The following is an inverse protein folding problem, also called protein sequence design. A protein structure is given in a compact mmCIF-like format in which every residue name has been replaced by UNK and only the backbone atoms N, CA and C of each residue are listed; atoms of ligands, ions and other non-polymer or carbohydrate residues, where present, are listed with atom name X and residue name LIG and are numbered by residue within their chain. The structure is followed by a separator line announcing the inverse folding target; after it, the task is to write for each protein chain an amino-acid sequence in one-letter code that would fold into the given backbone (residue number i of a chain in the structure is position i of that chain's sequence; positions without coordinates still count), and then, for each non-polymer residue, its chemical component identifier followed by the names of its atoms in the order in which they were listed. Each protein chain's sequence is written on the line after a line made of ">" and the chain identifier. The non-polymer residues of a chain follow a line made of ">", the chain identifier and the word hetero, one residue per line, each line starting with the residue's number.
data_IF_327150502710
#
_entry.id   IF_327150502710
#
_cell.length_a   1.000
_cell.length_b   1.000
_cell.length_c   1.000
_cell.angle_alpha   90.00
_cell.angle_beta   90.00
_cell.angle_gamma   90.00
#
_symmetry.space_group_name_H-M   'P 1'
#
loop_
_entity.id
_entity.type
_entity.pdbx_description
1 polymer ?
#
# COMPACT_ATOMS: atom_id res chain seq x y z
N UNK A 1 -69.88 73.63 -10.59
CA UNK A 1 -70.68 72.66 -10.87
C UNK A 1 -70.15 71.35 -11.55
N UNK A 2 -70.48 70.47 -10.69
CA UNK A 2 -71.02 69.51 -9.84
C UNK A 2 -70.35 68.15 -9.81
N UNK A 3 -69.93 67.89 -8.44
CA UNK A 3 -69.62 66.51 -8.37
C UNK A 3 -70.89 65.94 -8.15
N UNK A 4 -71.33 64.79 -7.71
CA UNK A 4 -70.12 63.30 -7.35
C UNK A 4 -70.56 61.88 -7.85
N UNK A 5 -69.67 61.32 -7.17
CA UNK A 5 -70.21 59.45 -6.81
C UNK A 5 -69.27 58.62 -7.02
N UNK A 6 -68.50 57.57 -5.87
CA UNK A 6 -68.69 57.85 -4.11
C UNK A 6 -67.97 56.41 -3.81
N UNK A 7 -66.73 56.39 -2.22
CA UNK A 7 -66.60 55.86 -2.43
C UNK A 7 -67.38 54.99 -0.81
N UNK A 8 -66.90 54.61 -0.23
CA UNK A 8 -65.60 53.51 0.74
C UNK A 8 -66.36 52.89 1.37
N UNK A 9 -65.64 51.78 2.23
CA UNK A 9 -65.44 51.55 3.46
C UNK A 9 -64.61 50.54 3.73
N UNK A 10 -63.29 50.33 4.65
CA UNK A 10 -62.73 51.01 5.95
C UNK A 10 -62.53 49.58 6.18
N UNK A 11 -60.85 49.29 6.63
CA UNK A 11 -60.04 49.61 7.56
C UNK A 11 -60.21 48.88 8.94
N UNK A 12 -58.94 48.73 9.44
CA UNK A 12 -58.49 48.57 10.99
C UNK A 12 -58.90 46.78 11.25
N UNK A 13 -58.14 46.20 12.15
CA UNK A 13 -56.20 46.48 12.41
C UNK A 13 -55.84 45.76 13.70
N UNK A 14 -55.19 45.26 14.27
CA UNK A 14 -54.48 44.70 14.91
C UNK A 14 -55.50 44.19 16.37
N UNK A 15 -55.57 43.33 17.16
CA UNK A 15 -54.18 42.43 17.81
C UNK A 15 -53.89 41.43 18.74
N UNK A 16 -52.94 40.62 19.02
CA UNK A 16 -52.37 39.41 19.87
C UNK A 16 -53.58 39.04 20.83
N UNK A 17 -53.38 37.92 21.65
CA UNK A 17 -53.27 37.62 22.66
C UNK A 17 -52.66 36.91 23.55
N UNK A 18 -52.36 37.89 25.20
CA UNK A 18 -52.05 37.16 25.93
C UNK A 18 -52.34 36.03 26.64
N UNK A 19 -51.27 35.62 27.29
CA UNK A 19 -51.25 34.91 28.77
C UNK A 19 -52.03 33.91 29.10
N UNK A 20 -51.78 33.25 29.85
CA UNK A 20 -51.29 32.74 31.23
C UNK A 20 -51.57 30.98 31.35
N UNK A 21 -50.46 30.92 32.31
CA UNK A 21 -50.05 29.27 32.94
C UNK A 21 -51.24 28.81 33.60
N UNK A 22 -50.54 27.92 34.28
CA UNK A 22 -49.66 27.92 34.93
C UNK A 22 -48.53 26.27 35.90
N UNK A 23 -47.45 26.48 36.95
CA UNK A 23 -46.58 25.98 37.11
C UNK A 23 -46.29 24.62 37.02
N UNK A 24 -44.64 24.40 37.63
CA UNK A 24 -44.08 24.87 38.12
C UNK A 24 -42.84 23.84 38.17
N UNK A 25 -41.42 24.46 38.67
CA UNK A 25 -40.03 23.89 39.41
C UNK A 25 -39.09 23.95 38.50
N UNK A 26 -37.82 24.42 38.04
CA UNK A 26 -36.76 25.09 38.50
C UNK A 26 -35.92 23.73 39.64
N UNK A 27 -34.72 24.25 39.26
CA UNK A 27 -33.93 25.39 39.09
C UNK A 27 -32.45 24.65 38.55
N UNK A 28 -31.67 25.75 37.99
CA UNK A 28 -30.23 26.34 37.83
C UNK A 28 -29.43 27.25 39.01
N UNK A 29 -28.49 27.10 39.27
CA UNK A 29 -27.77 28.94 39.92
C UNK A 29 -26.78 28.74 38.67
N UNK A 30 -26.60 29.92 38.64
CA UNK A 30 -25.76 30.85 38.67
C UNK A 30 -24.49 31.42 39.47
N UNK A 31 -23.57 32.18 39.21
CA UNK A 31 -22.20 32.03 39.71
C UNK A 31 -21.99 33.96 40.48
N UNK A 32 -21.22 33.81 41.21
CA UNK A 32 -20.37 35.09 42.12
C UNK A 32 -21.06 35.94 43.16
N UNK A 33 -20.03 36.87 43.97
CA UNK A 33 -18.73 36.51 44.22
C UNK A 33 -18.77 37.66 45.71
N UNK A 34 -17.16 37.72 46.20
CA UNK A 34 -16.35 38.47 47.45
C UNK A 34 -16.31 37.77 48.89
N UNK A 35 -15.18 37.97 49.48
CA UNK A 35 -13.62 38.41 49.48
C UNK A 35 -13.20 37.85 50.89
N UNK A 36 -11.66 38.06 50.82
CA UNK A 36 -11.26 38.47 51.85
C UNK A 36 -9.78 37.32 52.31
N UNK A 37 -8.63 38.01 51.86
CA UNK A 37 -7.54 37.48 52.24
C UNK A 37 -6.72 37.83 53.98
N UNK A 38 -5.85 37.17 54.60
CA UNK A 38 -4.49 36.93 53.72
C UNK A 38 -3.66 35.59 54.10
N UNK A 39 -2.23 35.21 53.82
CA UNK A 39 -1.11 35.17 53.60
C UNK A 39 -0.58 34.24 55.14
N UNK A 40 0.29 32.92 54.77
CA UNK A 40 1.26 33.41 55.59
C UNK A 40 2.13 31.70 54.98
N UNK A 41 2.95 31.92 54.20
CA UNK A 41 4.44 31.55 54.62
C UNK A 41 4.90 30.29 54.53
N UNK A 42 5.84 29.98 53.63
CA UNK A 42 6.64 29.11 53.00
C UNK A 42 7.76 27.99 54.35
N UNK A 43 8.05 26.70 54.76
CA UNK A 43 9.31 26.61 53.90
C UNK A 43 9.00 25.29 53.32
N UNK A 44 10.04 24.67 52.67
CA UNK A 44 10.78 23.58 52.22
C UNK A 44 11.43 22.32 53.40
N UNK A 45 11.46 21.26 52.71
CA UNK A 45 12.28 19.96 53.29
C UNK A 45 11.53 18.86 53.67
N UNK A 46 11.49 18.04 53.14
CA UNK A 46 11.97 16.50 53.38
C UNK A 46 11.43 15.37 52.24
N UNK A 47 12.58 14.67 51.71
CA UNK A 47 12.32 13.48 51.11
C UNK A 47 11.90 12.33 51.69
N UNK A 48 10.89 11.17 51.36
CA UNK A 48 10.71 10.28 52.38
C UNK A 48 11.87 8.89 52.16
N UNK A 49 12.58 8.35 53.84
CA UNK A 49 13.85 7.59 53.34
C UNK A 49 13.19 6.44 52.58
N UNK A 50 14.23 5.91 52.40
CA UNK A 50 14.48 4.21 52.09
C UNK A 50 13.95 3.41 53.24
N UNK A 51 13.43 1.97 53.04
CA UNK A 51 13.26 1.51 53.72
C UNK A 51 14.50 0.39 53.49
N UNK A 52 15.32 0.28 54.67
CA UNK A 52 16.50 -1.09 54.89
C UNK A 52 15.37 -2.08 55.12
N UNK A 53 15.64 -2.86 54.69
CA UNK A 53 15.16 -4.58 55.60
C UNK A 53 16.02 -4.51 56.49
N UNK A 54 15.63 -5.29 57.78
CA UNK A 54 16.50 -5.47 58.81
C UNK A 54 16.53 -6.86 58.47
N UNK A 55 17.75 -7.64 59.47
CA UNK A 55 18.50 -8.91 59.29
C UNK A 55 17.38 -9.62 60.09
N UNK A 56 16.34 -9.48 60.52
CA UNK A 56 15.44 -10.56 61.06
C UNK A 56 14.69 -11.09 59.72
N UNK A 57 13.94 -10.37 59.06
CA UNK A 57 13.14 -10.68 57.67
C UNK A 57 14.36 -11.56 56.81
N UNK A 58 15.58 -11.10 56.52
CA UNK A 58 16.34 -12.21 56.02
C UNK A 58 16.37 -13.31 56.35
N UNK A 59 16.40 -13.68 57.74
CA UNK A 59 16.42 -15.06 58.91
C UNK A 59 15.16 -15.86 58.51
N UNK A 60 14.41 -15.09 58.32
CA UNK A 60 12.96 -15.71 57.87
C UNK A 60 12.37 -16.11 56.64
N UNK A 61 13.20 -15.51 55.85
CA UNK A 61 13.30 -15.72 54.61
C UNK A 61 14.24 -17.26 54.32
N UNK A 62 15.29 -17.49 54.92
CA UNK A 62 16.33 -18.86 54.90
C UNK A 62 15.38 -19.77 55.49
N UNK A 63 14.81 -19.62 56.99
CA UNK A 63 14.17 -20.64 57.52
C UNK A 63 12.68 -21.17 56.68
N UNK A 64 12.25 -20.79 55.81
CA UNK A 64 11.36 -20.82 54.76
C UNK A 64 11.82 -21.74 53.65
N UNK A 65 13.14 -21.40 53.72
CA UNK A 65 13.94 -22.32 52.15
C UNK A 65 14.60 -23.88 52.70
N UNK A 66 14.83 -23.64 53.76
CA UNK A 66 15.46 -25.40 54.66
C UNK A 66 13.95 -26.01 55.27
N UNK A 67 12.69 -25.50 54.98
CA UNK A 67 11.56 -26.60 55.28
C UNK A 67 11.18 -27.49 53.74
N UNK A 68 11.60 -27.38 52.92
CA UNK A 68 11.34 -27.69 51.31
C UNK A 68 12.04 -28.87 51.30
N UNK A 69 12.32 -29.89 51.78
CA UNK A 69 13.24 -31.12 51.82
C UNK A 69 12.82 -32.14 52.33
N UNK A 70 12.20 -33.01 51.65
CA UNK A 70 11.28 -34.58 51.60
C UNK A 70 10.02 -34.86 51.93
N UNK A 71 9.48 -34.70 50.67
CA UNK A 71 7.87 -35.96 51.03
C UNK A 71 8.28 -36.69 49.48
N UNK A 72 8.26 -38.03 49.63
CA UNK A 72 8.77 -38.95 48.25
C UNK A 72 7.31 -39.42 47.74
N UNK A 73 6.32 -38.77 47.14
CA UNK A 73 5.25 -39.06 46.24
C UNK A 73 4.69 -38.18 45.42
N UNK A 74 5.81 -37.87 44.57
CA UNK A 74 4.72 -36.68 43.27
C UNK A 74 5.37 -37.46 42.13
N UNK A 75 4.45 -38.55 41.71
CA UNK A 75 4.63 -38.98 40.20
C UNK A 75 5.67 -37.73 39.07
N UNK A 76 6.65 -38.39 39.02
CA UNK A 76 7.52 -37.87 37.69
C UNK A 76 6.10 -37.57 36.53
N UNK A 77 5.74 -36.36 36.43
CA UNK A 77 5.05 -36.16 35.14
C UNK A 77 7.08 -35.98 34.16
N UNK A 78 6.59 -36.92 33.50
CA UNK A 78 6.92 -36.79 32.29
C UNK A 78 6.79 -35.88 31.45
N UNK A 79 7.70 -34.88 31.17
CA UNK A 79 7.96 -34.05 30.25
C UNK A 79 7.12 -34.50 29.48
N UNK A 80 5.91 -33.93 28.93
CA UNK A 80 5.19 -34.14 27.65
C UNK A 80 6.01 -33.86 26.40
N UNK A 81 6.03 -35.49 25.45
CA UNK A 81 6.74 -35.71 24.90
C UNK A 81 5.70 -34.59 23.72
N UNK A 82 6.12 -33.09 23.78
CA UNK A 82 5.77 -32.00 22.63
C UNK A 82 6.53 -33.25 21.78
N UNK A 83 5.89 -34.31 20.87
CA UNK A 83 6.44 -34.51 19.47
C UNK A 83 6.25 -33.71 18.28
N UNK A 84 7.31 -33.29 18.52
CA UNK A 84 7.39 -32.10 17.26
C UNK A 84 7.39 -33.26 16.54
N UNK A 85 6.56 -33.75 15.75
CA UNK A 85 6.27 -34.60 14.75
C UNK A 85 6.48 -33.28 13.84
N UNK A 86 7.45 -33.37 12.60
CA UNK A 86 7.79 -32.95 11.57
C UNK A 86 6.66 -32.75 10.44
N UNK A 87 5.59 -31.72 11.51
CA UNK A 87 4.22 -31.54 10.46
C UNK A 87 3.98 -30.27 9.50
N UNK A 88 4.74 -30.54 8.54
CA UNK A 88 4.92 -29.90 7.16
C UNK A 88 4.02 -30.59 6.47
N UNK A 89 2.53 -30.02 6.68
CA UNK A 89 1.19 -30.18 5.84
C UNK A 89 0.62 -31.43 6.11
N UNK A 90 -0.07 -31.24 7.46
CA UNK A 90 -1.31 -32.45 7.81
C UNK A 90 -2.25 -31.70 6.32
N UNK A 91 -2.42 -32.94 5.47
CA UNK A 91 -4.08 -33.06 4.26
C UNK A 91 -4.88 -32.44 4.91
N UNK A 92 -5.38 -31.24 4.30
CA UNK A 92 -6.28 -30.31 4.44
C UNK A 92 -7.80 -31.11 4.78
N UNK A 93 -7.94 -32.41 4.54
CA UNK A 93 -8.88 -32.98 5.07
C UNK A 93 -8.56 -33.66 6.59
N UNK A 94 -7.17 -33.53 6.83
CA UNK A 94 -7.70 -34.31 8.46
C UNK A 94 -7.98 -32.48 9.31
N UNK A 95 -6.87 -32.00 8.53
CA UNK A 95 -7.25 -30.49 9.17
C UNK A 95 -8.47 -29.98 9.47
N UNK A 96 -9.31 -30.12 7.99
CA UNK A 96 -10.97 -29.65 8.63
C UNK A 96 -11.30 -31.68 9.22
N UNK A 97 -11.38 -32.62 9.38
CA UNK A 97 -12.20 -33.22 10.17
C UNK A 97 -11.48 -32.47 12.03
N UNK A 98 -10.53 -32.64 12.31
CA UNK A 98 -10.28 -31.91 13.50
C UNK A 98 -10.80 -30.53 13.75
N UNK A 99 -11.17 -29.97 13.00
CA UNK A 99 -11.36 -28.32 12.80
C UNK A 99 -12.90 -28.07 13.17
N UNK A 100 -13.76 -29.61 12.63
CA UNK A 100 -15.23 -29.86 12.50
C UNK A 100 -15.37 -29.74 14.26
N UNK A 101 -14.69 -30.54 15.34
CA UNK A 101 -14.94 -30.59 16.37
C UNK A 101 -14.34 -29.62 17.56
N UNK A 102 -13.53 -28.61 16.99
CA UNK A 102 -13.56 -27.31 18.07
C UNK A 102 -14.80 -26.52 18.51
N UNK A 103 -14.51 -25.88 19.33
CA UNK A 103 -15.93 -25.25 19.65
C UNK A 103 -15.77 -23.98 19.11
N UNK A 104 -17.12 -23.47 19.01
CA UNK A 104 -16.96 -21.95 18.46
C UNK A 104 -16.25 -21.05 19.67
N UNK A 105 -16.24 -21.07 20.96
CA UNK A 105 -15.27 -20.15 21.21
C UNK A 105 -13.61 -20.28 20.77
N UNK A 106 -13.07 -21.93 20.86
CA UNK A 106 -11.89 -21.67 20.22
C UNK A 106 -11.61 -21.68 18.71
N UNK A 107 -12.72 -21.79 18.07
CA UNK A 107 -12.37 -21.44 16.35
C UNK A 107 -12.63 -19.71 16.52
N UNK A 108 -13.16 -18.51 17.50
CA UNK A 108 -12.68 -17.44 18.01
C UNK A 108 -10.79 -17.60 18.34
N UNK A 109 -10.31 -17.96 19.01
CA UNK A 109 -9.12 -18.04 19.69
C UNK A 109 -8.29 -18.23 18.32
N UNK A 110 -8.56 -19.15 17.63
CA UNK A 110 -8.02 -19.69 16.44
C UNK A 110 -7.47 -18.19 15.44
N UNK A 111 -9.06 -17.75 14.98
CA UNK A 111 -8.81 -16.90 14.19
C UNK A 111 -8.17 -15.53 14.81
N UNK A 112 -8.43 -14.94 16.42
CA UNK A 112 -7.73 -14.16 16.57
C UNK A 112 -5.99 -14.22 16.50
N UNK A 113 -5.65 -15.65 16.62
CA UNK A 113 -4.47 -15.82 16.83
C UNK A 113 -3.49 -15.71 14.88
N UNK A 114 -4.20 -16.30 14.13
CA UNK A 114 -4.06 -16.06 12.80
C UNK A 114 -3.70 -14.88 12.11
N UNK A 115 -5.00 -13.81 13.27
CA UNK A 115 -4.88 -12.60 12.63
C UNK A 115 -3.50 -11.49 13.49
N UNK A 116 -3.15 -11.73 14.36
CA UNK A 116 -2.38 -11.45 14.99
C UNK A 116 -0.99 -11.99 14.35
N UNK A 117 -0.57 -13.14 14.08
CA UNK A 117 0.52 -13.55 13.04
C UNK A 117 0.33 -12.74 11.89
N UNK A 118 -0.95 -12.48 11.40
CA UNK A 118 -0.92 -12.01 9.62
C UNK A 118 -0.29 -10.58 9.59
N UNK A 119 0.81 -10.31 9.27
CA UNK A 119 1.46 -8.97 8.77
C UNK A 119 0.32 -8.19 7.56
N UNK A 120 -0.24 -8.92 6.81
CA UNK A 120 -1.33 -8.13 5.98
C UNK A 120 -2.76 -8.81 6.43
N UNK A 121 -3.99 -8.40 5.67
CA UNK A 121 -4.91 -8.23 5.55
C UNK A 121 -5.25 -9.83 5.07
N UNK A 122 -5.69 -10.58 6.23
CA UNK A 122 -5.84 -12.06 5.77
C UNK A 122 -7.55 -12.25 5.16
N UNK A 123 -8.09 -13.25 4.07
CA UNK A 123 -8.68 -13.54 3.41
C UNK A 123 -9.77 -14.44 4.35
N UNK A 124 -10.79 -14.96 4.58
CA UNK A 124 -11.37 -15.92 5.00
C UNK A 124 -11.22 -17.06 4.11
N UNK A 125 -10.65 -17.05 3.31
CA UNK A 125 -10.19 -18.66 2.53
C UNK A 125 -8.98 -18.80 3.25
N UNK A 126 -7.79 -17.59 2.85
CA UNK A 126 -6.62 -18.01 3.84
C UNK A 126 -6.69 -18.58 5.28
N UNK A 127 -7.74 -17.80 5.73
CA UNK A 127 -8.33 -18.40 7.30
C UNK A 127 -8.44 -19.37 7.20
N UNK A 128 -9.15 -19.88 6.53
CA UNK A 128 -9.55 -21.53 6.07
C UNK A 128 -8.61 -22.49 5.76
N UNK A 129 -7.87 -22.44 4.54
CA UNK A 129 -6.89 -22.88 4.55
C UNK A 129 -5.66 -23.43 5.62
N UNK A 130 -5.84 -22.06 6.30
CA UNK A 130 -4.65 -22.14 7.65
C UNK A 130 -5.43 -22.95 8.86
N UNK A 131 -6.62 -22.93 8.85
CA UNK A 131 -7.38 -23.68 10.04
C UNK A 131 -8.02 -24.89 9.91
N UNK A 132 -8.75 -25.27 8.71
CA UNK A 132 -9.54 -26.51 8.25
C UNK A 132 -10.77 -25.85 8.22
N UNK A 133 -11.31 -25.09 9.13
CA UNK A 133 -12.59 -24.04 9.54
C UNK A 133 -13.72 -23.87 8.34
N UNK A 134 -14.54 -24.03 8.74
CA UNK A 134 -15.67 -23.94 7.52
C UNK A 134 -16.05 -21.96 7.43
N UNK A 135 -16.06 -22.01 6.66
CA UNK A 135 -16.59 -20.23 6.27
C UNK A 135 -17.18 -19.49 6.70
N UNK A 136 -18.47 -20.31 6.96
CA UNK A 136 -19.43 -20.09 8.00
C UNK A 136 -19.31 -20.08 9.37
N UNK A 137 -18.38 -20.64 10.21
CA UNK A 137 -17.97 -20.67 11.19
C UNK A 137 -16.43 -19.28 11.90
N UNK A 138 -16.33 -19.37 10.32
CA UNK A 138 -15.14 -18.01 10.55
C UNK A 138 -15.61 -17.04 10.17
N UNK A 139 -16.39 -16.46 9.68
CA UNK A 139 -17.72 -15.19 9.78
C UNK A 139 -17.94 -15.45 10.74
N UNK A 140 -18.70 -16.10 11.68
CA UNK A 140 -19.16 -15.69 12.87
C UNK A 140 -18.70 -15.70 13.95
N UNK A 141 -17.04 -16.37 13.74
CA UNK A 141 -16.14 -15.97 14.76
C UNK A 141 -15.43 -14.87 14.62
N UNK A 142 -15.63 -13.89 13.44
CA UNK A 142 -15.52 -12.74 12.68
C UNK A 142 -16.24 -11.53 13.54
N UNK A 143 -17.34 -12.05 13.62
CA UNK A 143 -18.25 -11.31 13.82
C UNK A 143 -18.48 -10.67 15.30
N UNK A 144 -18.58 -11.61 16.19
CA UNK A 144 -18.28 -11.69 17.64
C UNK A 144 -17.00 -11.70 17.64
N UNK A 145 -15.75 -11.52 17.47
CA UNK A 145 -14.81 -10.53 17.54
C UNK A 145 -14.42 -9.35 17.30
N UNK A 146 -15.19 -8.97 16.31
CA UNK A 146 -15.57 -7.49 15.92
C UNK A 146 -16.67 -6.89 16.78
N UNK A 147 -17.32 -7.46 17.38
CA UNK A 147 -17.69 -6.86 18.54
C UNK A 147 -17.34 -7.13 19.88
N UNK A 148 -16.45 -8.01 20.46
CA UNK A 148 -15.69 -7.98 21.33
C UNK A 148 -14.83 -6.58 21.59
N UNK A 149 -14.05 -6.19 20.03
CA UNK A 149 -12.94 -5.45 19.65
C UNK A 149 -13.81 -3.65 19.83
N UNK A 150 -15.03 -3.48 19.77
CA UNK A 150 -15.91 -2.40 19.80
C UNK A 150 -16.05 -2.31 21.30
N UNK A 151 -15.80 -3.20 21.75
CA UNK A 151 -16.92 -3.11 23.26
C UNK A 151 -15.75 -3.10 24.04
N UNK A 152 -16.07 -1.63 24.89
CA UNK A 152 -15.21 -0.62 25.73
C UNK A 152 -14.01 -0.50 25.27
N UNK A 153 -13.46 0.61 26.25
CA UNK A 153 -12.00 0.85 26.01
C UNK A 153 -10.53 0.11 25.16
N UNK A 154 -10.88 -0.53 23.98
CA UNK A 154 -9.85 -0.74 23.32
C UNK A 154 -9.00 -0.40 22.72
N UNK A 155 -7.43 -0.48 22.84
CA UNK A 155 -6.36 -0.16 21.98
C UNK A 155 -5.97 -0.23 20.71
N UNK A 156 -7.10 -1.74 20.32
CA UNK A 156 -7.18 -2.76 19.21
C UNK A 156 -8.47 -2.70 18.80
N UNK A 157 -8.59 -2.57 17.16
CA UNK A 157 -9.76 -2.65 16.55
C UNK A 157 -9.09 -3.82 15.39
N UNK A 158 -10.64 -4.67 15.03
CA UNK A 158 -10.66 -5.35 13.74
C UNK A 158 -11.15 -4.73 12.91
N UNK A 159 -10.19 -4.36 11.76
CA UNK A 159 -11.15 -4.21 10.46
C UNK A 159 -10.99 -4.82 9.44
N UNK A 160 -11.88 -4.39 8.24
CA UNK A 160 -12.11 -5.47 6.97
C UNK A 160 -11.63 -4.29 6.15
N UNK A 161 -10.31 -4.69 5.40
CA UNK A 161 -9.32 -4.20 4.50
C UNK A 161 -8.91 -4.86 3.67
N UNK A 162 -9.31 -4.32 2.32
CA UNK A 162 -8.54 -5.07 0.91
C UNK A 162 -9.15 -6.53 0.71
N UNK A 163 -10.15 -6.58 1.06
CA UNK A 163 -11.27 -8.19 1.18
C UNK A 163 -11.18 -9.06 2.13
N UNK A 164 -10.01 -8.62 3.00
CA UNK A 164 -9.77 -10.03 4.51
C UNK A 164 -9.85 -9.05 5.52
N UNK A 165 -9.57 -9.34 6.78
CA UNK A 165 -9.42 -8.64 7.79
C UNK A 165 -8.00 -8.80 9.11
N UNK A 166 -8.30 -7.40 9.43
CA UNK A 166 -6.64 -7.17 9.91
C UNK A 166 -7.08 -6.69 11.57
N UNK A 167 -6.16 -6.77 12.24
CA UNK A 167 -6.20 -6.44 13.73
C UNK A 167 -4.99 -4.70 13.39
N UNK A 168 -5.75 -3.52 14.05
CA UNK A 168 -4.97 -2.41 13.91
C UNK A 168 -5.03 -1.52 15.05
N UNK A 169 -4.00 -0.61 15.69
CA UNK A 169 -4.48 0.49 16.47
C UNK A 169 -5.81 0.84 16.27
N UNK A 170 -6.38 1.54 17.88
CA UNK A 170 -7.54 2.49 17.43
C UNK A 170 -7.17 3.59 16.80
N UNK A 171 -7.79 4.61 16.29
CA UNK A 171 -7.35 5.57 15.72
C UNK A 171 -7.02 6.54 16.87
N UNK A 172 -8.15 7.02 18.19
CA UNK A 172 -8.25 7.65 18.78
C UNK A 172 -6.76 7.88 19.41
N UNK A 173 -5.34 6.56 19.50
CA UNK A 173 -4.63 6.54 20.03
C UNK A 173 -3.48 6.48 19.04
N UNK A 174 -3.78 7.16 17.87
CA UNK A 174 -2.97 7.15 16.95
C UNK A 174 -1.89 8.30 17.42
N UNK A 175 -1.52 9.20 18.03
CA UNK A 175 -1.10 10.61 18.49
C UNK A 175 0.50 9.59 19.40
N UNK A 176 -0.40 8.55 20.11
CA UNK A 176 0.90 7.70 21.16
C UNK A 176 1.91 7.40 19.90
N UNK A 177 1.22 6.26 19.01
CA UNK A 177 2.05 5.32 18.16
C UNK A 177 2.68 6.03 17.26
N UNK A 178 2.56 7.33 16.99
CA UNK A 178 3.41 7.81 16.58
C UNK A 178 4.51 8.46 16.65
N UNK A 179 4.31 8.96 18.29
CA UNK A 179 5.20 9.24 18.66
C UNK A 179 6.54 7.64 19.22
N UNK A 180 5.51 6.82 19.31
CA UNK A 180 6.51 5.61 19.72
C UNK A 180 7.10 4.96 18.80
N UNK A 181 6.89 4.98 17.33
CA UNK A 181 7.47 4.21 16.25
C UNK A 181 8.31 5.96 16.01
N UNK A 182 8.60 7.04 16.25
CA UNK A 182 9.10 7.98 15.40
C UNK A 182 9.07 8.26 14.00
N UNK A 183 8.04 7.16 13.14
CA UNK A 183 8.16 7.43 11.95
C UNK A 183 7.42 8.55 11.70
N UNK A 184 7.52 9.41 10.16
CA UNK A 184 7.18 10.27 9.66
C UNK A 184 5.67 9.80 9.38
N UNK A 185 4.83 10.40 8.79
CA UNK A 185 3.73 9.61 8.37
C UNK A 185 4.11 10.49 6.36
N UNK A 186 3.95 8.84 5.40
CA UNK A 186 4.56 9.53 4.55
C UNK A 186 3.05 10.39 3.63
N UNK A 187 3.11 10.88 3.64
CA UNK A 187 1.89 11.89 2.85
C UNK A 187 2.12 11.68 1.60
N UNK A 188 1.11 12.38 0.82
CA UNK A 188 1.03 12.02 -0.67
C UNK A 188 1.12 13.59 -1.04
N UNK A 189 1.13 14.27 -1.74
CA UNK A 189 1.06 15.85 -2.26
C UNK A 189 -0.21 15.55 -2.91
N UNK A 190 -1.13 16.95 -2.99
CA UNK A 190 -1.88 17.14 -4.18
C UNK A 190 -2.09 16.52 -5.14
N UNK A 191 -1.24 17.17 -5.75
CA UNK A 191 -0.98 16.38 -7.21
C UNK A 191 -1.34 15.02 -7.59
N UNK A 192 -0.08 14.76 -6.24
CA UNK A 192 -0.34 12.65 -6.44
C UNK A 192 -1.89 12.13 -5.71
N UNK A 193 -2.69 13.07 -5.07
CA UNK A 193 -3.72 12.54 -4.99
C UNK A 193 -4.80 12.73 -5.70
N UNK A 194 -4.71 13.84 -6.88
CA UNK A 194 -5.51 14.22 -7.86
C UNK A 194 -5.42 12.97 -8.37
N UNK A 195 -4.06 12.77 -9.09
CA UNK A 195 -3.74 11.72 -10.03
C UNK A 195 -4.13 10.29 -9.55
N UNK A 196 -4.08 10.28 -8.26
CA UNK A 196 -4.06 8.55 -7.83
C UNK A 196 -6.19 8.35 -7.79
N UNK A 197 -6.59 9.43 -7.51
CA UNK A 197 -8.14 9.51 -7.42
C UNK A 197 -8.82 9.43 -8.70
N UNK A 198 -8.29 10.32 -10.10
CA UNK A 198 -8.91 9.64 -11.15
C UNK A 198 -8.32 8.50 -11.58
N UNK A 199 -7.51 7.97 -11.26
CA UNK A 199 -6.53 6.44 -11.50
C UNK A 199 -8.40 5.14 -10.91
N UNK A 200 -8.75 5.69 -9.65
CA UNK A 200 -9.15 4.95 -9.14
C UNK A 200 -10.32 4.98 -9.02
N UNK A 201 -11.03 6.29 -9.73
CA UNK A 201 -12.44 6.14 -10.65
C UNK A 201 -12.81 6.09 -12.07
N UNK A 202 -11.55 5.89 -12.57
CA UNK A 202 -11.60 6.14 -14.16
C UNK A 202 -10.67 4.93 -14.51
N UNK A 203 -10.24 3.91 -13.55
CA UNK A 203 -9.32 2.50 -14.19
C UNK A 203 -10.55 1.58 -14.62
N UNK A 204 -10.18 1.15 -16.02
CA UNK A 204 -8.83 0.88 -16.65
C UNK A 204 -8.63 2.23 -17.48
N UNK A 205 -7.43 3.27 -16.88
CA UNK A 205 -6.85 4.45 -17.97
C UNK A 205 -5.59 4.35 -18.23
N UNK A 206 -5.40 5.54 -19.07
CA UNK A 206 -4.12 5.73 -19.46
C UNK A 206 -3.36 6.82 -19.17
N UNK A 207 -1.89 6.96 -19.10
CA UNK A 207 -1.50 8.37 -19.11
C UNK A 207 -1.89 9.63 -19.79
N UNK A 208 -2.58 9.77 -21.30
CA UNK A 208 -2.78 10.76 -21.55
C UNK A 208 -4.35 11.19 -21.61
N UNK A 209 -5.15 10.40 -21.17
CA UNK A 209 -6.04 10.43 -20.39
C UNK A 209 -6.08 10.87 -19.19
N UNK A 210 -5.29 10.39 -18.50
CA UNK A 210 -5.17 11.21 -16.83
C UNK A 210 -4.72 13.01 -17.22
N UNK A 211 -3.71 12.93 -18.12
CA UNK A 211 -3.39 14.40 -18.75
C UNK A 211 -4.14 15.46 -18.69
N UNK A 212 -5.24 14.67 -19.91
CA UNK A 212 -6.44 15.66 -20.09
C UNK A 212 -7.35 16.00 -19.99
N UNK A 213 -7.56 14.64 -18.35
CA UNK A 213 -8.31 15.59 -17.15
C UNK A 213 -7.64 16.59 -15.96
N UNK A 214 -6.45 16.58 -15.81
CA UNK A 214 -5.76 17.82 -14.88
C UNK A 214 -5.29 18.83 -15.19
N UNK A 215 -4.85 18.81 -17.33
CA UNK A 215 -4.31 20.09 -17.87
C UNK A 215 -2.74 19.79 -17.99
N UNK A 216 -2.30 18.65 -17.02
CA UNK A 216 -0.90 18.88 -16.52
C UNK A 216 -0.24 18.17 -16.97
N UNK A 217 1.31 17.50 -16.83
CA UNK A 217 1.77 16.73 -17.01
C UNK A 217 1.86 15.60 -15.88
N UNK A 218 1.49 14.55 -16.14
CA UNK A 218 1.31 13.44 -14.59
C UNK A 218 2.49 12.43 -15.03
N UNK A 219 3.42 12.15 -15.32
CA UNK A 219 4.61 11.29 -15.64
C UNK A 219 5.40 10.98 -14.43
N UNK A 220 6.18 11.77 -13.67
CA UNK A 220 6.94 11.76 -12.62
C UNK A 220 5.54 11.03 -11.51
N UNK A 221 4.75 11.85 -11.16
CA UNK A 221 3.91 11.43 -10.29
C UNK A 221 3.33 9.69 -10.38
N UNK A 222 3.19 9.40 -11.71
CA UNK A 222 2.72 7.96 -12.25
C UNK A 222 3.40 6.79 -11.69
N UNK A 223 5.12 7.61 -11.66
CA UNK A 223 5.87 6.63 -11.54
C UNK A 223 6.21 6.78 -10.03
N UNK A 224 5.98 7.73 -9.39
CA UNK A 224 6.08 7.27 -7.75
C UNK A 224 4.54 6.99 -7.43
N UNK A 225 4.08 6.98 -7.57
CA UNK A 225 2.90 5.70 -7.36
C UNK A 225 2.99 4.72 -7.63
N UNK A 226 3.73 4.00 -8.62
CA UNK A 226 3.82 3.08 -9.26
C UNK A 226 5.02 2.38 -8.06
N UNK A 227 6.09 2.93 -7.39
CA UNK A 227 7.17 2.87 -7.19
C UNK A 227 6.91 2.23 -5.71
N UNK A 228 5.50 3.36 -5.35
CA UNK A 228 4.67 2.75 -3.74
C UNK A 228 4.11 1.45 -3.94
N UNK A 229 3.66 1.48 -4.92
CA UNK A 229 2.89 0.20 -5.36
C UNK A 229 1.03 0.39 -5.11
N UNK A 230 0.54 1.37 -5.16
CA UNK A 230 -0.65 2.70 -5.32
C UNK A 230 -1.14 2.38 -6.55
N UNK A 231 -0.22 2.48 -7.46
CA UNK A 231 -0.88 2.02 -8.60
C UNK A 231 -0.30 1.02 -9.42
N UNK A 232 -0.95 -0.12 -10.44
CA UNK A 232 -0.47 -1.14 -11.07
C UNK A 232 -0.31 -0.88 -12.51
N UNK A 233 0.57 -1.26 -13.39
CA UNK A 233 -0.19 -1.91 -14.66
C UNK A 233 -0.74 -2.63 -15.36
N UNK A 234 -2.41 -2.93 -15.94
CA UNK A 234 -3.43 -3.62 -16.60
C UNK A 234 -2.79 -4.07 -17.53
N UNK A 235 -1.86 -3.60 -18.10
CA UNK A 235 -2.02 -4.07 -19.85
C UNK A 235 -1.64 -2.99 -20.52
N UNK A 236 -1.91 -2.78 -22.10
CA UNK A 236 -1.80 -1.84 -23.05
C UNK A 236 -3.23 -1.21 -23.78
N UNK A 237 -4.13 -0.82 -24.31
CA UNK A 237 -4.68 -0.57 -24.96
C UNK A 237 -4.43 -0.33 -26.51
N UNK A 238 -5.09 -1.31 -27.41
CA UNK A 238 -5.40 -1.53 -28.27
C UNK A 238 -6.22 -0.52 -29.48
N UNK A 239 -4.85 0.80 -29.29
CA UNK A 239 -5.32 2.00 -30.25
C UNK A 239 -3.88 2.42 -30.44
N UNK A 240 -3.51 3.28 -31.18
CA UNK A 240 -2.25 4.08 -32.00
C UNK A 240 -1.39 4.61 -30.90
N UNK A 241 -0.01 3.71 -30.95
CA UNK A 241 0.81 4.30 -29.66
C UNK A 241 0.68 3.23 -28.88
N UNK A 242 -0.29 2.39 -28.41
CA UNK A 242 -0.18 1.53 -27.47
C UNK A 242 -0.14 1.47 -25.92
N UNK A 243 -0.95 2.77 -25.56
CA UNK A 243 -0.64 3.32 -23.95
C UNK A 243 -0.78 2.43 -23.16
N UNK A 244 -0.16 2.73 -21.82
CA UNK A 244 -0.14 1.89 -20.76
C UNK A 244 -1.45 1.41 -20.25
N UNK A 245 -2.07 1.26 -19.65
CA UNK A 245 -3.29 1.35 -18.94
C UNK A 245 -3.07 1.08 -17.31
N UNK A 246 -3.44 2.05 -16.38
CA UNK A 246 -3.10 2.01 -15.09
C UNK A 246 -4.40 1.39 -14.49
N UNK A 247 -4.61 1.27 -13.37
CA UNK A 247 -5.10 0.65 -11.98
C UNK A 247 -4.68 0.56 -10.79
N UNK A 248 -5.70 0.15 -9.80
CA UNK A 248 -5.18 0.41 -8.23
C UNK A 248 -5.14 -0.83 -7.92
N UNK A 249 -4.27 -1.15 -6.87
CA UNK A 249 -3.61 -2.51 -6.25
C UNK A 249 -4.50 -2.60 -5.15
N UNK A 250 -3.62 -3.86 -4.87
CA UNK A 250 -4.21 -3.75 -3.29
C UNK A 250 -3.72 -3.18 -2.11
N UNK A 251 -2.47 -2.51 -1.92
CA UNK A 251 -2.18 -1.83 -1.15
C UNK A 251 -2.67 -0.36 -1.31
N UNK A 252 -3.48 -0.10 -2.10
CA UNK A 252 -4.18 1.39 -2.76
C UNK A 252 -5.02 0.91 -1.53
N UNK A 253 -6.23 -0.04 -1.32
CA UNK A 253 -6.79 -0.53 -0.44
C UNK A 253 -6.67 -0.24 0.49
N UNK A 254 -5.53 -0.96 1.18
CA UNK A 254 -4.81 -0.81 2.22
C UNK A 254 -4.74 0.38 3.41
N UNK A 255 -3.83 1.10 2.13
CA UNK A 255 -3.40 2.48 2.75
C UNK A 255 -4.96 3.34 2.95
N UNK A 256 -5.78 3.16 2.30
CA UNK A 256 -6.97 3.99 2.47
C UNK A 256 -7.87 3.32 3.30
N UNK A 257 -7.97 1.76 4.36
CA UNK A 257 -8.58 1.49 4.86
C UNK A 257 -9.85 1.30 4.23
N UNK A 258 -9.92 0.73 3.18
CA UNK A 258 -10.96 0.38 2.13
C UNK A 258 -10.92 -1.20 1.98
N UNK A 259 -12.30 -1.80 1.98
CA UNK A 259 -12.86 -3.09 1.86
C UNK A 259 -12.63 -3.12 0.63
N UNK A 260 -13.19 -2.32 -0.23
CA UNK A 260 -13.19 -3.00 -1.71
C UNK A 260 -13.22 -1.54 -2.89
N UNK A 261 -13.39 -1.44 -3.93
CA UNK A 261 -13.60 -0.16 -5.07
C UNK A 261 -14.90 0.73 -5.17
N UNK A 262 -15.87 -0.50 -4.27
CA UNK A 262 -17.36 -0.07 -4.27
C UNK A 262 -17.31 0.88 -3.18
N UNK A 263 -16.80 0.58 -2.09
CA UNK A 263 -16.24 1.33 -0.88
C UNK A 263 -16.17 3.23 -1.22
N UNK A 264 -15.63 3.16 -2.49
CA UNK A 264 -15.27 4.78 -2.58
C UNK A 264 -16.06 5.26 -2.58
N UNK A 265 -16.00 6.94 -2.09
CA UNK A 265 -17.58 7.90 -2.02
C UNK A 265 -18.08 7.98 -3.60
N UNK A 266 -18.96 7.81 -3.69
CA UNK A 266 -20.07 7.95 -4.77
C UNK A 266 -19.95 9.80 -5.34
N UNK A 267 -19.78 10.31 -6.53
CA UNK A 267 -19.97 11.73 -7.10
C UNK A 267 -20.74 12.47 -6.67
N UNK A 268 -22.14 11.70 -6.03
CA UNK A 268 -23.51 12.11 -5.49
C UNK A 268 -23.09 12.42 -4.32
N UNK A 269 -22.15 11.74 -3.48
CA UNK A 269 -22.21 11.52 -1.64
C UNK A 269 -21.17 12.65 -1.61
N UNK A 270 -20.11 12.73 -2.80
CA UNK A 270 -19.09 14.07 -2.61
C UNK A 270 -19.53 15.74 -2.41
N UNK A 271 -20.85 15.54 -3.40
CA UNK A 271 -21.10 16.96 -3.27
C UNK A 271 -21.95 17.42 -1.56
N UNK A 272 -22.33 16.06 -1.04
CA UNK A 272 -23.04 16.13 0.07
C UNK A 272 -21.73 16.49 1.47
N UNK A 273 -20.87 15.65 1.22
CA UNK A 273 -19.72 15.82 2.09
C UNK A 273 -18.68 17.41 1.53
N UNK A 274 -19.15 18.09 1.12
CA UNK A 274 -18.44 19.12 0.19
C UNK A 274 -18.15 20.41 1.55
N UNK A 275 -19.29 20.43 2.40
CA UNK A 275 -19.32 21.49 3.50
C UNK A 275 -18.20 21.40 4.65
N UNK A 276 -18.39 19.99 5.08
CA UNK A 276 -17.86 19.89 5.92
C UNK A 276 -16.70 19.41 6.38
N UNK A 277 -15.85 19.19 5.27
CA UNK A 277 -14.72 18.49 5.01
C UNK A 277 -13.58 19.79 4.80
N UNK A 278 -14.31 20.85 3.68
CA UNK A 278 -13.57 21.75 3.14
C UNK A 278 -12.73 22.54 4.68
N UNK A 279 -13.07 23.00 5.56
CA UNK A 279 -13.32 23.45 6.70
C UNK A 279 -11.90 22.03 7.72
N UNK A 280 -12.11 21.45 7.37
CA UNK A 280 -10.71 20.20 7.78
C UNK A 280 -9.71 19.73 6.97
N UNK A 281 -9.76 20.28 6.05
CA UNK A 281 -8.45 20.21 4.99
C UNK A 281 -7.85 21.53 4.98
N UNK A 282 -8.85 23.05 5.10
CA UNK A 282 -7.97 23.82 5.50
C UNK A 282 -7.46 24.23 7.04
N UNK A 283 -8.04 23.77 7.80
CA UNK A 283 -7.42 23.62 9.36
C UNK A 283 -6.29 22.75 9.48
N UNK A 284 -5.87 21.64 8.61
CA UNK A 284 -4.94 20.62 8.58
C UNK A 284 -3.95 21.31 8.09
N UNK A 285 -3.81 22.12 6.77
CA UNK A 285 -2.90 22.78 5.95
C UNK A 285 -1.85 23.66 6.93
N UNK A 286 -1.10 23.94 8.43
CA UNK A 286 -0.20 24.08 8.55
C UNK A 286 1.05 23.56 8.07
N UNK A 287 1.99 24.49 7.12
CA UNK A 287 2.96 23.84 6.62
C UNK A 287 3.69 22.87 5.75
N UNK A 288 3.55 22.99 4.48
CA UNK A 288 4.96 22.37 3.51
C UNK A 288 6.03 22.66 3.96
N UNK A 289 6.20 21.69 5.04
CA UNK A 289 7.62 21.15 5.33
C UNK A 289 7.77 20.12 5.95
N UNK A 290 7.57 18.59 4.90
CA UNK A 290 7.93 17.38 5.08
C UNK A 290 8.45 16.89 3.58
N UNK A 291 9.65 16.20 3.42
CA UNK A 291 9.63 15.44 2.38
C UNK A 291 8.81 13.73 2.41
N UNK A 292 7.56 14.32 1.64
CA UNK A 292 6.85 13.06 1.20
C UNK A 292 6.98 13.14 0.12
N UNK A 293 5.87 12.23 -0.94
CA UNK A 293 6.43 12.56 -2.59
C UNK A 293 6.56 14.43 -3.03
N UNK A 294 6.57 14.89 -2.26
CA UNK A 294 7.43 16.32 -2.59
C UNK A 294 8.76 16.10 -2.49
N UNK A 295 9.59 15.40 -2.25
CA UNK A 295 10.50 14.97 -2.50
C UNK A 295 11.29 14.79 -3.93
N UNK A 296 9.96 13.19 -4.00
CA UNK A 296 10.31 12.43 -4.99
C UNK A 296 10.54 13.39 -6.60
N UNK A 297 9.02 13.94 -6.31
CA UNK A 297 8.17 14.71 -7.46
C UNK A 297 9.18 15.96 -7.14
N UNK A 298 9.62 16.61 -6.46
CA UNK A 298 10.81 17.84 -6.66
C UNK A 298 12.10 17.11 -7.35
N UNK A 299 12.60 16.35 -6.87
CA UNK A 299 13.86 15.24 -7.72
C UNK A 299 13.56 15.02 -8.86
N UNK A 300 12.11 14.48 -9.26
CA UNK A 300 11.90 14.30 -10.98
C UNK A 300 11.40 15.67 -11.74
N UNK A 301 11.26 17.01 -11.16
CA UNK A 301 10.90 17.99 -11.32
C UNK A 301 11.76 19.28 -11.58
N UNK A 302 13.10 18.49 -10.85
CA UNK A 302 14.33 19.71 -10.40
C UNK A 302 15.13 19.46 -12.42
N UNK A 303 14.93 20.82 -12.83
CA UNK A 303 15.11 21.35 -14.03
C UNK A 303 16.60 20.50 -14.77
N UNK A 304 17.30 20.47 -13.16
CA UNK A 304 19.01 19.98 -13.49
C UNK A 304 18.84 18.90 -13.78
N UNK A 305 18.27 18.19 -13.00
CA UNK A 305 17.89 16.52 -12.88
C UNK A 305 17.30 16.37 -14.70
N UNK A 306 16.41 16.74 -14.89
CA UNK A 306 15.73 16.64 -16.32
C UNK A 306 16.84 17.01 -17.64
N UNK A 307 17.91 18.04 -16.99
CA UNK A 307 18.83 18.60 -18.01
C UNK A 307 20.23 17.43 -17.78
N UNK A 308 20.74 16.72 -16.68
CA UNK A 308 21.30 15.67 -16.93
C UNK A 308 21.11 14.48 -17.69
N UNK A 309 19.33 14.32 -17.27
CA UNK A 309 19.09 12.52 -17.78
C UNK A 309 18.82 12.99 -19.44
N UNK A 310 18.62 14.25 -20.04
CA UNK A 310 18.54 14.91 -21.60
C UNK A 310 19.82 14.21 -22.22
N UNK A 311 21.10 15.09 -21.25
CA UNK A 311 21.70 14.86 -21.89
C UNK A 311 22.52 13.65 -21.71
N UNK A 312 22.03 12.86 -20.58
CA UNK A 312 22.52 11.06 -20.81
C UNK A 312 21.82 10.25 -21.69
N UNK A 313 20.83 10.70 -22.23
CA UNK A 313 19.83 10.15 -23.32
C UNK A 313 20.76 10.53 -24.70
N UNK A 314 21.23 11.64 -25.03
CA UNK A 314 21.45 11.95 -26.24
C UNK A 314 23.34 11.47 -25.79
N UNK A 315 23.67 11.07 -25.02
CA UNK A 315 25.20 10.49 -25.20
C UNK A 315 25.01 8.86 -25.71
N UNK A 316 23.48 8.13 -25.13
CA UNK A 316 23.17 7.33 -25.37
C UNK A 316 22.84 7.00 -26.94
N UNK A 317 22.31 7.76 -27.33
CA UNK A 317 22.24 7.78 -28.68
C UNK A 317 22.93 8.00 -29.28
N UNK A 318 24.36 8.70 -29.29
CA UNK A 318 25.36 8.86 -30.01
C UNK A 318 26.04 8.06 -29.95
N UNK A 319 25.77 6.76 -28.82
CA UNK A 319 26.56 5.93 -28.94
C UNK A 319 26.24 4.67 -29.49
N UNK A 320 25.26 5.12 -29.53
CA UNK A 320 24.17 3.80 -30.68
C UNK A 320 24.56 4.18 -31.84
N UNK A 321 24.34 5.33 -32.25
CA UNK A 321 24.74 5.88 -34.23
C UNK A 321 26.34 5.27 -34.10
N UNK A 322 27.54 5.76 -32.97
CA UNK A 322 28.70 5.33 -33.91
C UNK A 322 28.67 3.98 -33.47
N UNK A 323 28.05 2.91 -33.07
CA UNK A 323 27.91 1.31 -32.82
C UNK A 323 27.86 1.17 -33.71
N UNK A 324 26.70 1.53 -34.60
CA UNK A 324 25.85 1.29 -35.81
C UNK A 324 27.02 1.84 -36.98
N UNK A 325 27.46 2.60 -37.07
CA UNK A 325 28.55 3.16 -38.05
C UNK A 325 29.87 1.90 -37.99
N UNK A 326 30.28 1.64 -36.94
CA UNK A 326 31.19 0.52 -36.58
C UNK A 326 30.90 -0.80 -37.10
N UNK A 327 29.48 -1.28 -36.98
CA UNK A 327 29.15 -2.60 -37.57
C UNK A 327 29.11 -2.55 -38.54
N UNK A 328 28.65 -1.44 -39.86
CA UNK A 328 28.61 -1.16 -41.03
C UNK A 328 30.28 -1.07 -41.33
N UNK A 329 30.74 -0.41 -40.82
CA UNK A 329 32.23 -0.61 -41.50
C UNK A 329 32.98 -1.87 -40.84
N UNK A 330 32.56 -2.50 -40.45
CA UNK A 330 33.24 -3.61 -40.11
C UNK A 330 32.65 -4.61 -40.93
N UNK A 331 31.11 -4.67 -41.61
CA UNK A 331 30.67 -5.84 -42.44
C UNK A 331 31.46 -5.06 -43.92
N UNK A 332 31.52 -4.02 -44.04
CA UNK A 332 32.26 -3.06 -45.88
C UNK A 332 33.71 -3.95 -45.60
N UNK A 333 34.30 -4.08 -44.31
CA UNK A 333 35.49 -4.61 -44.59
C UNK A 333 35.77 -5.96 -44.55
N UNK A 334 34.46 -6.71 -44.37
CA UNK A 334 34.21 -8.03 -43.73
C UNK A 334 34.17 -8.42 -45.65
N UNK A 335 33.48 -7.78 -46.48
CA UNK A 335 32.96 -8.21 -47.70
C UNK A 335 34.12 -7.67 -48.48
N UNK A 336 34.84 -7.12 -48.61
CA UNK A 336 35.77 -6.71 -49.02
C UNK A 336 37.15 -7.62 -48.76
N UNK A 337 37.50 -8.48 -47.55
CA UNK A 337 38.39 -9.56 -46.88
C UNK A 337 37.75 -10.45 -48.23
N UNK A 338 36.78 -10.66 -48.11
CA UNK A 338 35.99 -12.25 -48.59
C UNK A 338 35.74 -11.80 -50.27
N UNK A 339 35.78 -10.61 -50.85
CA UNK A 339 36.38 -10.18 -52.50
C UNK A 339 37.49 -10.58 -52.78
N UNK A 340 38.45 -10.17 -51.98
CA UNK A 340 40.02 -10.11 -51.83
C UNK A 340 40.45 -11.52 -51.80
N UNK A 341 39.80 -12.70 -50.98
CA UNK A 341 40.20 -13.87 -50.85
C UNK A 341 39.30 -14.69 -52.32
N UNK A 342 38.15 -14.09 -52.53
CA UNK A 342 37.38 -14.58 -53.65
C UNK A 342 38.85 -14.42 -54.69
N UNK A 343 39.67 -13.60 -55.13
CA UNK A 343 40.30 -13.05 -56.21
C UNK A 343 41.23 -13.25 -56.07
N UNK A 344 41.92 -13.71 -55.16
CA UNK A 344 43.21 -14.93 -54.83
C UNK A 344 43.30 -16.32 -54.97
N UNK A 345 41.73 -16.80 -55.00
CA UNK A 345 40.97 -18.00 -55.32
C UNK A 345 40.81 -18.28 -56.64
N UNK A 346 40.06 -17.16 -57.51
CA UNK A 346 40.63 -17.46 -58.84
C UNK A 346 41.97 -17.00 -59.42
N UNK A 347 43.11 -16.63 -59.02
CA UNK A 347 44.71 -16.27 -59.54
C UNK A 347 45.40 -18.09 -59.42
N UNK A 348 44.61 -18.40 -57.95
CA UNK A 348 45.66 -19.53 -57.82
C UNK A 348 44.95 -20.50 -58.91
N UNK A 349 43.34 -20.50 -59.00
CA UNK A 349 43.02 -21.53 -60.01
C UNK A 349 43.54 -21.33 -61.13
N UNK A 350 43.82 -20.11 -61.91
CA UNK A 350 44.01 -19.73 -63.54
C UNK A 350 45.35 -20.14 -63.34
N UNK A 351 46.31 -20.25 -62.43
CA UNK A 351 47.65 -20.15 -62.19
C UNK A 351 48.31 -22.20 -62.08
N UNK A 352 46.79 -22.63 -61.85
CA UNK A 352 46.64 -24.49 -61.75
C UNK A 352 46.52 -24.70 -63.25
N UNK A 353 45.58 -23.92 -64.15
CA UNK A 353 45.16 -24.28 -64.95
C UNK A 353 46.14 -23.83 -66.61
N UNK A 354 47.30 -23.33 -65.83
CA UNK A 354 48.50 -22.87 -66.79
C UNK A 354 49.45 -23.55 -66.85
N UNK A 355 49.63 -24.58 -65.83
CA UNK A 355 50.52 -25.55 -65.36
C UNK A 355 50.29 -26.68 -66.29
N UNK A 356 48.90 -26.89 -66.76
CA UNK A 356 48.40 -27.92 -67.21
C UNK A 356 48.89 -27.52 -69.29
N UNK A 357 50.18 -28.27 -69.67
CA UNK A 357 50.34 -28.48 -70.80
C UNK A 357 50.86 -26.91 -71.73
N UNK A 358 52.21 -27.65 -72.35
CA UNK A 358 52.60 -28.43 -73.43
C UNK A 358 53.38 -28.94 -73.27
N UNK A 359 53.19 -30.72 -73.42
CA UNK A 359 54.55 -31.64 -74.06
C UNK A 359 54.05 -32.93 -74.77
N UNK A 360 54.55 -32.11 -76.74
CA UNK A 360 54.34 -33.42 -77.52
C UNK A 360 54.47 -34.96 -77.40
N UNK A 361 54.24 -35.61 -77.93
CA UNK A 361 54.04 -37.16 -78.60
C UNK A 361 53.88 -37.52 -80.02
N UNK A 362 54.89 -37.40 -80.63
CA UNK A 362 54.29 -38.22 -82.17
C UNK A 362 54.69 -39.25 -81.95
N UNK A 363 54.64 -39.71 -83.15
CA UNK A 363 54.28 -41.43 -83.70
C UNK A 363 53.50 -41.80 -84.51
N UNK A 364 53.49 -42.19 -85.79
CA UNK A 364 52.37 -42.96 -86.71
C UNK A 364 52.09 -44.00 -87.33
N UNK A 365 50.96 -44.09 -88.12
CA UNK A 365 51.05 -45.42 -89.00
C UNK A 365 49.48 -45.93 -89.23
N UNK A 366 49.33 -45.63 -90.07
CA UNK A 366 47.74 -46.13 -91.10
C UNK A 366 48.28 -47.74 -91.14
N UNK A 367 47.16 -48.51 -92.21
CA UNK A 367 45.50 -47.82 -92.77
C UNK A 367 44.74 -48.96 -92.64
N UNK A 368 44.46 -49.31 -93.69
CA UNK A 368 42.47 -49.40 -93.71
C UNK A 368 41.78 -50.17 -94.25
N UNK A 369 40.51 -50.49 -93.70
CA UNK A 369 39.72 -51.45 -94.24
C UNK A 369 38.17 -51.11 -94.15
N UNK A 370 37.04 -50.26 -94.32
CA UNK A 370 36.07 -51.16 -95.61
C UNK A 370 35.21 -51.67 -94.83
N UNK A 371 33.99 -51.50 -95.49
CA UNK A 371 32.99 -52.05 -94.97
C UNK A 371 31.74 -51.28 -94.18
N UNK A 372 30.58 -50.58 -95.38
CA UNK A 372 29.10 -51.19 -95.14
C UNK A 372 28.49 -50.33 -94.68
#
# INVERSE_FOLDING_TARGET
>A
MTEPTDRPTAAEDVPAPDGAGPEGSAAQPEAAPATGAPAADAPAGDAPPAASVSAAELDALQAAEEAKQGDPALDEVDPADIDVADDKELPFEKLAAAARRLSADRVRTVVETLLFLAERPLSVEEMRAASGVEVERLEKALDKLSGHYREGPCGIVLHEVAGGWQLRTSPDNSDFARRFLKVKPQRLTRAALETLAIIAYRQPVTRPEIEDIRGVDCGAVVKALLERKLVKILGKKEEPGRPILYGTTREFLEFFALKDLASLPTLREFHELSEEHRDIVEKEAPAEQAPGIEGIVAELSDEKLRAELEAKRAESDAALDELEQAMVAADEKARAAEAALADKKRADEAEAQADAEPGAGAGPGGPPAAGS
#
